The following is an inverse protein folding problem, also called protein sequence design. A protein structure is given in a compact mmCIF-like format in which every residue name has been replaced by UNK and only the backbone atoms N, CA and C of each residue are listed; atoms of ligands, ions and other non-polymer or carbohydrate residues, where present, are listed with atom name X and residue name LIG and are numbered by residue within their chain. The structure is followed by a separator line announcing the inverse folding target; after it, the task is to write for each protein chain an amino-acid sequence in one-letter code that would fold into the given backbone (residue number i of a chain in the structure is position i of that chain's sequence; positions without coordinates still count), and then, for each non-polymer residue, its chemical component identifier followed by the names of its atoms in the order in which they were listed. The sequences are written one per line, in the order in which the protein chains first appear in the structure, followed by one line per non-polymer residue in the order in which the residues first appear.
data_IF_129361252172
#
_entry.id   IF_129361252172
#
_cell.length_a   1.000
_cell.length_b   1.000
_cell.length_c   1.000
_cell.angle_alpha   90.00
_cell.angle_beta   90.00
_cell.angle_gamma   90.00
#
_symmetry.space_group_name_H-M   'P 1'
#
loop_
_entity.id
_entity.type
_entity.pdbx_description
1 polymer ?
#
# COMPACT_ATOMS: atom_id res chain seq x y z
N UNK A 1 -34.15 30.17 -6.02
CA UNK A 1 -32.78 29.42 -6.32
C UNK A 1 -31.98 29.39 -4.86
N UNK A 2 -31.89 29.74 -4.00
CA UNK A 2 -31.17 29.68 -2.62
C UNK A 2 -31.88 28.35 -2.07
N UNK A 3 -33.32 27.96 -2.43
CA UNK A 3 -33.68 26.54 -1.82
C UNK A 3 -33.66 25.20 -2.63
N UNK A 4 -33.36 25.80 -4.01
CA UNK A 4 -33.37 24.89 -4.88
C UNK A 4 -31.90 24.14 -4.68
N UNK A 5 -31.27 25.52 -4.55
CA UNK A 5 -29.75 24.59 -4.48
C UNK A 5 -29.39 23.95 -2.71
N UNK A 6 -30.32 24.30 -2.02
CA UNK A 6 -30.00 23.65 -0.96
C UNK A 6 -30.94 21.83 -0.69
N UNK A 7 -31.99 21.93 -1.60
CA UNK A 7 -32.68 20.76 -1.79
C UNK A 7 -31.92 19.78 -2.79
N UNK A 8 -31.12 20.22 -3.37
CA UNK A 8 -30.00 19.68 -4.57
C UNK A 8 -28.82 18.87 -3.55
N UNK A 9 -28.62 20.02 -2.81
CA UNK A 9 -27.06 19.25 -1.85
C UNK A 9 -27.87 18.59 -0.95
N UNK A 10 -29.09 18.17 -0.19
CA UNK A 10 -29.51 17.73 0.70
C UNK A 10 -30.04 16.37 0.11
N UNK A 11 -30.31 16.43 -1.10
CA UNK A 11 -30.30 14.65 -1.91
C UNK A 11 -29.02 14.27 -2.41
N UNK A 12 -27.88 15.50 -2.67
CA UNK A 12 -26.40 14.95 -3.28
C UNK A 12 -25.93 14.13 -1.70
N UNK A 13 -26.66 14.67 -0.70
CA UNK A 13 -25.20 13.93 0.83
C UNK A 13 -26.68 12.52 0.80
N UNK A 14 -27.92 12.79 0.85
CA UNK A 14 -28.81 11.93 1.37
C UNK A 14 -28.63 10.54 0.37
N UNK A 15 -28.41 10.98 -1.03
CA UNK A 15 -28.13 9.61 -2.42
C UNK A 15 -26.51 9.51 -2.15
N UNK A 16 -26.01 9.61 -1.30
CA UNK A 16 -24.59 9.77 -1.12
C UNK A 16 -23.88 7.99 -1.54
N UNK A 17 -23.03 7.64 -2.52
CA UNK A 17 -23.16 6.06 -2.46
C UNK A 17 -22.31 5.30 -1.36
N UNK A 18 -22.48 4.59 -0.27
CA UNK A 18 -21.62 4.81 0.96
C UNK A 18 -20.59 3.15 0.38
N UNK A 19 -19.40 3.48 0.10
CA UNK A 19 -18.56 1.84 -0.09
C UNK A 19 -17.97 1.44 1.01
N UNK A 20 -18.34 0.08 1.75
CA UNK A 20 -17.58 -0.50 2.67
C UNK A 20 -16.29 -1.43 2.44
N UNK A 21 -15.74 -1.65 2.89
CA UNK A 21 -14.86 -2.93 2.67
C UNK A 21 -13.98 -2.93 4.08
N UNK A 22 -13.73 -4.28 4.55
CA UNK A 22 -13.62 -5.14 5.29
C UNK A 22 -11.85 -5.59 4.92
N UNK A 23 -11.33 -4.45 6.32
CA UNK A 23 -9.76 -4.05 5.93
C UNK A 23 -9.34 -5.38 7.21
N UNK A 24 -7.81 -5.41 7.16
CA UNK A 24 -7.31 -7.00 8.30
C UNK A 24 -5.91 -6.05 8.19
N UNK A 25 -5.51 -5.93 9.54
CA UNK A 25 -4.02 -5.30 10.04
C UNK A 25 -2.99 -6.19 9.98
N UNK A 26 -1.84 -5.73 9.45
CA UNK A 26 -0.83 -6.37 9.46
C UNK A 26 0.00 -6.58 10.46
N UNK A 27 -0.47 -6.50 11.66
CA UNK A 27 -0.07 -6.05 13.34
C UNK A 27 0.92 -5.22 14.07
N UNK A 28 1.83 -5.14 14.39
CA UNK A 28 2.64 -4.27 14.49
C UNK A 28 4.36 -4.85 14.28
N UNK A 29 4.97 -3.98 13.47
CA UNK A 29 6.81 -4.44 13.10
C UNK A 29 7.65 -4.08 14.81
N UNK A 30 7.08 -3.38 15.33
CA UNK A 30 7.69 -3.06 16.74
C UNK A 30 7.39 -4.54 17.33
N UNK A 31 5.99 -4.83 17.74
CA UNK A 31 5.99 -5.88 18.90
C UNK A 31 6.62 -7.41 17.86
N UNK A 32 6.61 -7.36 16.51
CA UNK A 32 7.44 -8.70 15.76
C UNK A 32 8.80 -8.79 16.19
N UNK A 33 9.18 -6.99 16.70
CA UNK A 33 11.00 -7.41 16.52
C UNK A 33 10.92 -7.29 18.06
N UNK A 34 10.16 -7.02 18.94
CA UNK A 34 10.00 -7.15 20.42
C UNK A 34 9.96 -9.22 20.99
N UNK A 35 9.20 -9.23 20.11
CA UNK A 35 9.19 -10.87 20.47
C UNK A 35 10.06 -11.55 19.92
N UNK A 36 10.94 -11.15 18.71
CA UNK A 36 12.26 -11.85 18.58
C UNK A 36 13.16 -11.18 19.03
N UNK A 37 12.78 -10.57 20.07
CA UNK A 37 14.69 -9.59 20.61
C UNK A 37 15.76 -8.95 19.96
N UNK A 38 14.66 -8.49 18.34
CA UNK A 38 15.50 -7.61 17.41
C UNK A 38 15.31 -6.30 17.36
N UNK A 39 14.78 -6.00 18.45
CA UNK A 39 13.86 -4.06 18.80
C UNK A 39 15.24 -3.30 18.99
N UNK A 40 16.11 -3.84 20.07
CA UNK A 40 17.41 -3.19 20.12
C UNK A 40 18.31 -2.60 19.04
N UNK A 41 18.48 -3.98 18.16
CA UNK A 41 19.15 -3.93 17.16
C UNK A 41 18.51 -3.02 16.31
N UNK A 42 17.64 -2.94 15.66
CA UNK A 42 16.95 -2.24 15.07
C UNK A 42 16.60 -0.63 15.45
N UNK A 43 16.60 -0.17 16.46
CA UNK A 43 16.78 1.06 16.96
C UNK A 43 18.06 1.48 16.67
N UNK A 44 19.08 1.01 17.25
CA UNK A 44 20.79 0.99 16.59
C UNK A 44 20.47 1.60 15.13
N UNK A 45 20.43 0.38 14.27
CA UNK A 45 20.55 0.79 13.30
C UNK A 45 19.55 2.03 12.46
N UNK A 46 18.64 1.91 13.34
CA UNK A 46 17.61 3.52 13.07
C UNK A 46 18.20 4.73 13.41
N UNK A 47 19.25 4.70 14.58
CA UNK A 47 19.76 6.32 15.13
C UNK A 47 21.07 6.30 13.91
N UNK A 48 21.49 5.54 13.48
CA UNK A 48 22.49 5.55 13.01
C UNK A 48 22.34 6.15 11.41
N UNK A 49 21.46 5.85 11.13
CA UNK A 49 20.07 5.95 9.83
C UNK A 49 20.20 7.58 9.86
N UNK A 50 19.43 7.96 11.02
CA UNK A 50 19.10 9.28 11.37
C UNK A 50 20.24 10.39 11.74
N UNK A 51 21.24 9.74 12.16
CA UNK A 51 22.89 10.67 12.65
C UNK A 51 22.91 10.81 11.26
N UNK A 52 23.53 10.50 10.44
CA UNK A 52 23.39 10.61 8.68
C UNK A 52 22.97 11.42 7.91
N UNK A 53 21.27 11.31 8.47
CA UNK A 53 20.30 12.28 7.34
C UNK A 53 20.23 13.47 8.02
N UNK A 54 20.12 13.87 9.40
CA UNK A 54 20.88 14.88 10.20
C UNK A 54 21.86 15.59 9.35
N UNK A 55 23.09 14.70 9.64
CA UNK A 55 24.35 15.51 8.89
C UNK A 55 23.99 16.46 7.77
N UNK A 56 23.51 15.53 6.68
CA UNK A 56 22.99 16.11 5.50
C UNK A 56 22.28 17.77 5.75
N UNK A 57 21.86 17.68 7.00
CA UNK A 57 20.42 19.03 6.75
C UNK A 57 19.13 18.08 6.38
N UNK A 58 18.86 17.12 6.13
CA UNK A 58 17.68 16.79 5.55
C UNK A 58 16.94 16.07 6.88
N UNK A 59 15.43 16.18 6.76
CA UNK A 59 14.54 16.57 8.13
C UNK A 59 13.26 15.68 7.03
N UNK A 60 13.50 14.22 7.15
CA UNK A 60 12.21 13.16 6.34
C UNK A 60 11.32 13.29 6.98
N UNK A 61 10.37 12.86 6.73
CA UNK A 61 9.17 12.24 7.24
C UNK A 61 9.47 10.85 8.40
N UNK A 62 9.17 10.90 9.68
CA UNK A 62 9.19 9.75 10.51
C UNK A 62 8.20 8.93 9.92
N UNK A 63 8.52 7.42 9.76
CA UNK A 63 7.89 6.56 9.73
C UNK A 63 8.06 5.81 10.87
N UNK A 64 6.58 5.30 11.75
CA UNK A 64 6.90 4.79 13.03
C UNK A 64 7.00 3.49 12.91
N UNK A 65 6.78 2.98 11.33
CA UNK A 65 6.70 1.24 10.67
C UNK A 65 5.93 1.19 11.45
N UNK A 66 4.86 1.45 11.76
CA UNK A 66 3.35 0.82 12.33
C UNK A 66 2.41 0.25 11.09
N UNK A 67 2.31 -0.56 11.01
CA UNK A 67 1.55 -1.75 10.67
C UNK A 67 0.58 -1.32 9.54
N UNK A 68 0.03 -1.69 8.08
CA UNK A 68 -0.59 -1.32 7.17
C UNK A 68 -2.22 -1.81 7.49
N UNK A 69 -3.17 -1.70 7.06
CA UNK A 69 -4.55 -2.21 6.65
C UNK A 69 -4.84 -2.02 5.07
N UNK A 70 -4.38 -3.79 5.27
CA UNK A 70 -5.11 -4.46 4.22
C UNK A 70 -6.59 -4.81 3.30
N UNK A 71 -6.94 -4.36 2.15
CA UNK A 71 -7.98 -4.61 1.84
C UNK A 71 -8.07 -5.45 0.83
N UNK A 72 -9.14 -6.84 0.45
CA UNK A 72 -8.85 -7.74 -0.57
C UNK A 72 -9.55 -7.30 -1.33
N UNK A 73 -9.46 -7.03 -2.77
CA UNK A 73 -9.95 -6.94 -3.93
C UNK A 73 -9.71 -8.21 -4.82
N UNK A 74 -10.33 -7.73 -6.11
CA UNK A 74 -10.25 -8.60 -7.19
C UNK A 74 -10.19 -7.88 -8.42
N UNK A 75 -9.12 -7.89 -9.91
CA UNK A 75 -9.43 -7.94 -10.59
C UNK A 75 -9.56 -8.23 -11.99
N UNK A 76 -9.63 -7.85 -13.14
CA UNK A 76 -9.57 -8.18 -14.15
C UNK A 76 -11.06 -9.78 -14.37
N UNK A 77 -11.06 -10.07 -15.51
CA UNK A 77 -12.17 -11.25 -16.11
C UNK A 77 -11.45 -12.06 -16.24
N UNK A 78 -11.60 -13.71 -15.85
CA UNK A 78 -12.19 -13.95 -14.68
C UNK A 78 -11.21 -13.44 -13.35
N UNK A 79 -12.21 -12.73 -12.39
CA UNK A 79 -11.44 -12.10 -11.02
C UNK A 79 -10.15 -12.89 -10.71
N UNK A 80 -9.46 -12.08 -10.77
CA UNK A 80 -8.01 -12.77 -9.92
C UNK A 80 -7.56 -11.99 -8.27
N UNK A 81 -7.66 -12.63 -7.34
CA UNK A 81 -7.85 -11.65 -5.87
C UNK A 81 -6.42 -11.31 -5.85
N UNK A 82 -6.51 -9.95 -4.73
CA UNK A 82 -5.48 -9.29 -4.66
C UNK A 82 -5.23 -8.81 -3.06
N UNK A 83 -4.48 -8.25 -2.82
CA UNK A 83 -4.25 -7.51 -1.44
C UNK A 83 -3.54 -6.22 -1.65
N UNK A 84 -4.35 -5.26 -1.60
CA UNK A 84 -3.95 -3.62 -1.48
C UNK A 84 -3.68 -3.47 0.13
N UNK A 85 -2.51 -2.28 0.70
CA UNK A 85 -2.06 -1.11 1.05
C UNK A 85 -3.53 -0.30 1.02
N UNK A 86 -4.21 0.34 1.95
CA UNK A 86 -4.75 1.33 1.86
C UNK A 86 -3.88 2.50 2.24
N UNK A 87 -3.45 3.38 1.21
CA UNK A 87 -2.93 4.70 1.26
C UNK A 87 -3.24 5.54 0.85
N UNK A 88 -3.56 6.57 1.97
CA UNK A 88 -4.18 8.46 1.50
C UNK A 88 -2.85 9.35 0.59
N UNK A 89 -1.94 8.55 0.87
CA UNK A 89 -0.77 9.53 0.75
C UNK A 89 -0.55 9.11 -1.29
N UNK A 90 -1.48 8.50 -1.85
CA UNK A 90 -1.34 8.43 -3.35
C UNK A 90 -2.56 8.07 -3.83
N UNK A 91 -2.29 8.45 -5.34
CA UNK A 91 -3.51 8.58 -6.59
C UNK A 91 -3.71 7.34 -7.35
N UNK A 92 -2.81 6.45 -7.03
CA UNK A 92 -2.63 5.06 -8.15
C UNK A 92 -2.58 3.72 -7.55
N UNK A 93 -3.33 2.96 -8.51
CA UNK A 93 -3.48 1.45 -7.65
C UNK A 93 -2.54 0.73 -8.33
N UNK A 94 -1.50 0.13 -7.48
CA UNK A 94 -0.31 -0.65 -7.57
C UNK A 94 -1.08 -1.97 -7.43
N UNK A 95 -0.57 -3.17 -8.77
CA UNK A 95 -0.67 -4.55 -7.73
C UNK A 95 0.81 -5.07 -8.61
N UNK A 96 0.87 -6.07 -8.45
CA UNK A 96 2.28 -6.88 -8.41
C UNK A 96 2.14 -7.70 -10.10
N UNK A 97 2.73 -7.72 -11.07
CA UNK A 97 2.62 -7.88 -12.65
C UNK A 97 3.13 -9.95 -12.29
N UNK A 98 2.30 -10.73 -12.43
CA UNK A 98 2.69 -12.28 -12.46
C UNK A 98 4.25 -12.33 -12.98
N UNK A 99 4.23 -11.35 -13.97
CA UNK A 99 5.61 -11.64 -14.73
C UNK A 99 7.01 -11.14 -13.67
N UNK A 100 6.77 -10.54 -13.20
CA UNK A 100 7.71 -9.97 -12.05
C UNK A 100 8.07 -11.39 -11.07
N UNK A 101 9.54 -11.91 -11.67
CA UNK A 101 10.14 -12.90 -10.89
C UNK A 101 11.11 -12.16 -9.81
N UNK A 102 11.44 -10.89 -9.57
CA UNK A 102 12.28 -10.63 -8.43
C UNK A 102 11.98 -11.38 -7.03
N UNK A 103 13.07 -11.33 -6.15
CA UNK A 103 12.47 -11.38 -4.77
C UNK A 103 11.46 -10.19 -4.11
N UNK A 104 12.12 -9.81 -4.30
CA UNK A 104 10.81 -8.05 -3.97
C UNK A 104 9.39 -8.56 -4.34
N UNK A 105 9.39 -9.23 -5.46
CA UNK A 105 7.80 -9.44 -6.03
C UNK A 105 7.28 -10.26 -5.45
N UNK A 106 7.59 -11.50 -4.74
CA UNK A 106 7.36 -12.44 -4.59
C UNK A 106 7.34 -12.58 -2.63
N UNK A 107 8.06 -11.82 -2.18
CA UNK A 107 7.96 -11.44 -1.07
C UNK A 107 9.17 -11.68 -0.57
N UNK A 108 9.28 -10.95 1.05
CA UNK A 108 10.77 -11.40 1.90
C UNK A 108 10.85 -12.32 2.50
N UNK A 109 12.14 -13.32 1.73
CA UNK A 109 12.17 -14.44 2.40
C UNK A 109 12.09 -14.42 4.30
N UNK A 110 11.19 -16.04 4.65
CA UNK A 110 11.29 -16.18 5.97
C UNK A 110 10.13 -14.70 6.97
N UNK A 111 9.64 -13.84 5.94
CA UNK A 111 8.16 -13.13 6.09
C UNK A 111 7.21 -14.13 6.57
N UNK A 112 6.62 -15.29 6.16
CA UNK A 112 5.16 -15.98 5.65
C UNK A 112 4.28 -15.07 5.18
N UNK A 113 4.65 -14.64 4.03
CA UNK A 113 3.82 -13.49 3.77
C UNK A 113 4.22 -14.14 2.04
N UNK A 114 3.69 -14.54 1.71
CA UNK A 114 3.31 -14.61 -0.63
C UNK A 114 2.51 -13.84 -0.78
N UNK A 115 3.13 -12.66 -1.46
CA UNK A 115 2.69 -11.56 -2.59
C UNK A 115 1.78 -11.92 -3.77
N UNK A 116 0.71 -11.77 -3.67
CA UNK A 116 -0.45 -11.99 -4.49
C UNK A 116 0.06 -11.40 -6.04
N UNK A 117 -0.46 -11.81 -7.04
CA UNK A 117 0.30 -10.94 -8.42
C UNK A 117 -1.19 -11.28 -9.09
N UNK A 118 -1.18 -10.13 -10.15
CA UNK A 118 -1.99 -9.90 -11.08
C UNK A 118 -1.71 -10.61 -12.53
N UNK A 119 -2.03 -11.67 -12.66
CA UNK A 119 -1.81 -12.56 -14.26
C UNK A 119 -2.44 -11.66 -15.37
N UNK A 120 -1.91 -10.66 -15.81
CA UNK A 120 -2.35 -10.13 -17.25
C UNK A 120 -2.96 -11.38 -18.41
N UNK A 121 -1.99 -12.17 -18.75
CA UNK A 121 -2.82 -13.31 -18.98
C UNK A 121 -4.03 -14.14 -19.35
N UNK A 122 -4.21 -14.23 -17.73
CA UNK A 122 -5.75 -14.98 -17.25
C UNK A 122 -6.32 -13.66 -17.40
N UNK A 123 -6.86 -12.33 -17.66
CA UNK A 123 -7.86 -11.78 -17.87
C UNK A 123 -8.28 -11.06 -19.09
N UNK A 124 -9.23 -11.72 -19.68
CA UNK A 124 -9.95 -11.09 -20.85
C UNK A 124 -10.20 -9.94 -20.97
N UNK A 125 -10.43 -9.27 -19.55
CA UNK A 125 -10.98 -7.42 -19.48
C UNK A 125 -9.56 -6.53 -20.03
N UNK A 126 -8.09 -7.57 -19.77
CA UNK A 126 -6.93 -6.46 -19.52
C UNK A 126 -6.39 -5.80 -20.78
N UNK A 127 -5.91 -5.06 -20.82
CA UNK A 127 -5.51 -4.30 -21.73
C UNK A 127 -4.17 -3.45 -21.53
N UNK A 128 -2.96 -3.98 -22.32
CA UNK A 128 -1.69 -3.28 -21.82
C UNK A 128 -1.67 -1.63 -22.38
N UNK A 129 -1.54 -1.20 -21.47
CA UNK A 129 -0.90 0.36 -21.31
C UNK A 129 0.85 0.06 -22.12
N UNK A 130 0.59 1.15 -23.06
CA UNK A 130 2.29 0.87 -23.97
C UNK A 130 3.36 2.13 -23.15
N UNK A 131 2.58 3.10 -22.32
CA UNK A 131 3.45 4.27 -21.68
C UNK A 131 4.06 3.76 -20.68
N UNK A 132 5.63 3.86 -20.88
CA UNK A 132 6.25 3.54 -19.54
C UNK A 132 6.19 4.93 -18.53
N UNK A 133 6.17 4.44 -17.40
CA UNK A 133 6.41 4.95 -15.85
C UNK A 133 7.24 4.48 -15.51
N UNK A 134 8.15 5.42 -14.71
CA UNK A 134 8.99 5.38 -13.69
C UNK A 134 8.53 6.05 -12.02
N UNK A 135 9.14 5.62 -11.33
CA UNK A 135 8.18 6.49 -9.94
C UNK A 135 9.97 5.83 -8.65
N UNK A 136 10.54 7.01 -8.48
CA UNK A 136 11.87 7.27 -7.12
C UNK A 136 11.18 7.23 -5.73
N UNK A 137 11.42 6.49 -4.95
CA UNK A 137 11.18 6.62 -3.59
C UNK A 137 12.50 6.82 -2.79
N UNK A 138 12.07 7.82 -2.01
CA UNK A 138 13.66 7.99 -1.51
C UNK A 138 14.51 6.85 -0.51
N UNK A 139 13.58 5.74 -0.42
CA UNK A 139 14.20 5.19 0.08
C UNK A 139 14.98 3.63 -1.11
N UNK A 140 15.08 4.50 -2.41
CA UNK A 140 15.14 3.31 -3.23
C UNK A 140 14.21 3.45 -4.31
#
# INVERSE_FOLDING_TARGET
MKTILVLAALVAVLYAKTYRMETRSTGSLRARLIAANLYQKFLEEEHLRRAQILASGSQPFIDYADDFYLGNVTLGTPPQNTQLVLDTGSSNLWVIDAACKTNACNGEKGSGYTKHKFDTTKSSTFTKETRTFSIQYGSG
#
